data_IF_483965589103
#
_entry.id   IF_483965589103
#
_cell.length_a   1.000
_cell.length_b   1.000
_cell.length_c   1.000
_cell.angle_alpha   90.00
_cell.angle_beta   90.00
_cell.angle_gamma   90.00
#
_symmetry.space_group_name_H-M   'P 1'
#
loop_
_entity.id
_entity.type
_entity.pdbx_description
1 polymer ?
#
# COMPACT_ATOMS: atom_id res chain seq x y z
N UNK A 1 39.56 24.37 21.24
CA UNK A 1 38.29 24.14 20.29
C UNK A 1 38.06 24.14 19.01
N UNK A 2 38.66 24.24 18.40
CA UNK A 2 37.87 24.51 16.64
C UNK A 2 38.22 23.14 16.47
N UNK A 3 38.89 22.36 17.09
CA UNK A 3 38.53 20.28 16.96
C UNK A 3 37.12 20.32 17.24
N UNK A 4 36.83 20.57 18.37
CA UNK A 4 35.50 20.16 18.72
C UNK A 4 34.35 20.74 18.17
N UNK A 5 34.41 22.01 17.39
CA UNK A 5 33.57 22.30 16.57
C UNK A 5 33.54 21.95 15.36
N UNK A 6 34.45 21.21 14.84
CA UNK A 6 34.47 20.68 13.45
C UNK A 6 34.14 19.17 13.54
N UNK A 7 33.84 18.71 15.08
CA UNK A 7 33.14 16.96 15.43
C UNK A 7 32.14 17.60 15.20
N UNK A 8 31.40 18.81 16.00
CA UNK A 8 30.11 18.84 16.62
C UNK A 8 29.40 19.13 14.89
N UNK A 9 30.17 20.14 14.26
CA UNK A 9 29.80 20.18 12.74
C UNK A 9 29.56 18.83 11.76
N UNK A 10 30.51 18.02 11.67
CA UNK A 10 30.86 16.54 11.70
C UNK A 10 29.36 15.75 12.02
N UNK A 11 29.00 15.53 13.18
CA UNK A 11 27.99 15.04 14.25
C UNK A 11 26.80 15.74 13.28
N UNK A 12 26.63 17.22 13.40
CA UNK A 12 25.31 17.61 12.70
C UNK A 12 24.79 17.56 11.22
N UNK A 13 26.11 17.48 10.09
CA UNK A 13 26.11 16.70 8.67
C UNK A 13 25.57 15.47 8.84
N UNK A 14 26.04 14.24 9.76
CA UNK A 14 25.60 13.06 9.51
C UNK A 14 24.46 12.73 10.06
N UNK A 15 24.30 13.80 10.89
CA UNK A 15 22.29 13.17 11.58
C UNK A 15 21.42 14.57 10.91
N UNK A 16 21.89 14.46 9.75
CA UNK A 16 20.83 15.04 8.70
C UNK A 16 20.88 13.84 7.40
N UNK A 17 20.68 12.46 7.83
CA UNK A 17 20.76 11.41 6.86
C UNK A 17 19.48 11.60 6.86
N UNK A 18 18.53 11.70 5.40
CA UNK A 18 17.32 11.87 4.99
C UNK A 18 16.64 10.68 5.35
N UNK A 19 15.56 11.39 6.49
CA UNK A 19 15.09 10.00 7.30
C UNK A 19 14.01 9.72 6.41
N UNK A 20 13.41 8.59 5.55
CA UNK A 20 12.56 7.99 5.21
C UNK A 20 11.56 7.27 6.29
N UNK A 21 10.14 8.04 6.46
CA UNK A 21 8.74 7.67 6.91
C UNK A 21 8.08 6.62 6.42
N UNK A 22 8.12 5.74 7.04
CA UNK A 22 6.83 4.86 6.45
C UNK A 22 5.91 4.94 7.62
N UNK A 23 4.16 4.63 6.77
CA UNK A 23 3.15 4.65 7.00
C UNK A 23 2.50 3.62 6.47
N UNK A 24 1.60 2.66 6.99
CA UNK A 24 0.63 1.84 6.39
C UNK A 24 -0.78 1.81 7.00
N UNK A 25 -1.95 1.40 6.25
CA UNK A 25 -2.99 1.14 6.86
C UNK A 25 -3.56 -0.45 6.57
N UNK A 26 -2.83 -1.10 6.00
CA UNK A 26 -2.74 -2.81 5.56
C UNK A 26 -2.63 -3.73 6.88
N UNK A 27 -3.72 -4.59 6.76
CA UNK A 27 -3.15 -5.92 7.47
C UNK A 27 -2.74 -7.09 6.99
N UNK A 28 -1.61 -7.03 7.66
CA UNK A 28 -0.50 -8.24 7.40
C UNK A 28 -1.20 -9.80 7.50
N UNK A 29 -2.49 -9.96 7.72
CA UNK A 29 -3.22 -11.39 7.80
C UNK A 29 -3.88 -11.55 6.62
N UNK A 30 -3.42 -12.98 6.19
CA UNK A 30 -3.84 -13.43 5.06
C UNK A 30 -5.17 -14.25 5.46
N UNK A 31 -5.96 -13.91 4.81
CA UNK A 31 -7.95 -14.18 4.79
C UNK A 31 -8.02 -15.30 3.49
N UNK A 32 -9.02 -16.33 4.14
CA UNK A 32 -9.71 -17.25 3.04
C UNK A 32 -10.72 -16.72 3.32
N UNK A 33 -11.59 -16.31 2.32
CA UNK A 33 -13.37 -15.73 2.14
C UNK A 33 -13.89 -16.65 1.30
N UNK A 34 -14.73 -17.21 1.52
CA UNK A 34 -15.71 -18.15 1.50
C UNK A 34 -16.87 -17.12 0.45
N UNK A 35 -17.66 -17.26 -0.92
CA UNK A 35 -18.53 -16.00 -1.35
C UNK A 35 -19.33 -16.87 -2.19
N UNK A 36 -20.59 -16.54 -1.52
CA UNK A 36 -21.81 -16.94 -2.88
C UNK A 36 -21.92 -15.96 -3.38
N UNK A 37 -22.25 -16.19 -4.70
CA UNK A 37 -22.20 -15.50 -6.30
C UNK A 37 -23.83 -15.95 -6.64
N UNK A 38 -24.12 -14.27 -7.21
CA UNK A 38 -25.68 -14.78 -7.43
C UNK A 38 -26.32 -13.19 -7.39
N UNK A 39 -27.55 -12.77 -7.64
CA UNK A 39 -28.03 -11.38 -7.60
C UNK A 39 -27.69 -10.76 -5.79
N UNK A 40 -27.86 -11.88 -4.91
CA UNK A 40 -27.22 -11.18 -3.16
C UNK A 40 -25.67 -11.97 -2.91
N UNK A 41 -24.56 -11.56 -3.87
CA UNK A 41 -23.29 -11.71 -3.73
C UNK A 41 -22.96 -11.40 -1.93
N UNK A 42 -22.71 -12.30 -1.59
CA UNK A 42 -22.08 -12.61 0.36
C UNK A 42 -21.25 -13.54 0.79
N UNK A 43 -20.98 -12.93 1.67
CA UNK A 43 -19.85 -13.65 2.57
C UNK A 43 -20.27 -14.80 3.66
N UNK A 44 -20.04 -16.15 2.92
CA UNK A 44 -20.48 -17.41 3.78
C UNK A 44 -19.75 -17.38 5.19
N UNK A 45 -18.40 -17.39 4.94
CA UNK A 45 -17.25 -17.76 5.95
C UNK A 45 -16.42 -16.83 5.53
N UNK A 46 -15.51 -16.33 6.52
CA UNK A 46 -13.89 -15.69 5.86
C UNK A 46 -13.22 -16.38 7.44
N UNK A 47 -12.08 -17.28 7.16
CA UNK A 47 -11.32 -17.59 8.21
C UNK A 47 -9.80 -16.52 7.90
N UNK A 48 -8.77 -16.79 8.99
CA UNK A 48 -8.08 -16.05 8.75
C UNK A 48 -6.31 -17.44 8.92
N UNK A 49 -5.70 -17.38 7.56
CA UNK A 49 -4.78 -18.09 7.65
C UNK A 49 -3.31 -18.26 8.71
N UNK A 50 -2.76 -19.34 8.94
CA UNK A 50 -1.63 -18.91 9.21
C UNK A 50 -0.22 -18.62 8.38
N UNK A 51 -0.57 -17.35 7.87
CA UNK A 51 0.51 -16.66 6.99
C UNK A 51 0.05 -15.44 7.61
N UNK A 52 1.11 -14.76 7.76
CA UNK A 52 1.68 -13.04 8.00
C UNK A 52 2.48 -12.08 6.81
N UNK A 53 2.07 -11.30 6.26
CA UNK A 53 3.48 -10.97 5.60
C UNK A 53 4.13 -9.73 6.24
N UNK A 54 4.22 -9.39 7.68
CA UNK A 54 4.99 -9.17 8.35
C UNK A 54 6.00 -9.17 7.77
N UNK A 55 6.51 -9.65 7.63
CA UNK A 55 8.03 -10.30 7.72
C UNK A 55 8.84 -9.68 6.31
N UNK A 56 7.78 -10.01 5.41
CA UNK A 56 8.04 -9.37 4.39
C UNK A 56 7.56 -7.63 3.95
N UNK A 57 6.90 -7.31 4.51
CA UNK A 57 6.70 -5.61 5.08
C UNK A 57 8.03 -5.03 6.07
N UNK A 58 8.11 -5.65 6.73
CA UNK A 58 9.25 -5.25 7.42
C UNK A 58 11.01 -5.39 6.58
N UNK A 59 11.19 -6.17 5.83
CA UNK A 59 12.02 -6.08 4.51
C UNK A 59 12.13 -5.07 3.92
N UNK A 60 11.08 -4.68 3.31
CA UNK A 60 10.87 -3.85 2.55
C UNK A 60 10.99 -2.51 2.79
N UNK A 61 10.83 -2.49 4.28
CA UNK A 61 11.02 -0.78 4.90
C UNK A 61 12.05 -1.24 6.18
N UNK A 62 12.77 -1.61 6.12
CA UNK A 62 13.72 -2.20 7.54
C UNK A 62 14.57 -0.79 8.10
N UNK A 63 14.70 0.33 7.16
CA UNK A 63 15.54 1.56 7.44
C UNK A 63 14.73 2.88 7.40
N UNK A 64 13.22 2.46 7.48
CA UNK A 64 11.98 3.68 7.70
C UNK A 64 11.86 3.81 9.40
N UNK A 65 11.43 5.42 9.65
CA UNK A 65 10.95 5.97 11.05
C UNK A 65 9.09 5.57 10.76
N UNK A 66 8.69 4.36 11.78
CA UNK A 66 7.40 4.29 11.47
C UNK A 66 6.28 5.30 12.13
N UNK A 67 5.56 5.93 11.36
CA UNK A 67 4.53 6.83 12.10
C UNK A 67 3.12 6.62 12.02
N UNK A 68 2.21 6.93 13.13
CA UNK A 68 0.98 6.47 13.38
C UNK A 68 0.17 7.29 12.89
N UNK A 69 0.31 8.77 12.93
CA UNK A 69 -0.70 9.34 12.78
C UNK A 69 -1.19 10.02 11.32
N UNK A 70 -0.53 9.07 10.04
CA UNK A 70 -1.37 9.81 8.96
C UNK A 70 -2.96 9.03 8.38
N UNK A 71 -3.38 10.33 7.96
CA UNK A 71 -4.66 10.13 7.65
C UNK A 71 -5.00 9.73 6.31
N UNK A 72 -5.28 8.80 6.15
CA UNK A 72 -5.50 7.77 4.89
C UNK A 72 -6.93 8.35 3.84
N UNK A 73 -7.43 8.90 4.64
CA UNK A 73 -8.45 9.47 3.97
C UNK A 73 -8.44 10.23 3.23
N UNK A 74 -7.41 10.87 2.84
CA UNK A 74 -6.69 11.82 1.88
C UNK A 74 -6.64 11.04 0.41
N UNK A 75 -6.38 9.58 0.99
CA UNK A 75 -6.02 9.25 -0.47
C UNK A 75 -7.16 8.35 -1.32
N UNK A 76 -8.28 8.37 -0.73
CA UNK A 76 -9.52 7.84 -1.27
C UNK A 76 -9.96 7.94 -2.57
N UNK A 77 -9.21 8.78 -3.28
CA UNK A 77 -9.47 9.59 -4.57
C UNK A 77 -8.94 8.46 -5.86
N UNK A 78 -8.52 7.14 -5.35
CA UNK A 78 -7.49 6.67 -5.95
C UNK A 78 -6.14 7.50 -7.07
N UNK A 79 -6.20 9.32 -7.06
CA UNK A 79 -5.40 9.50 -7.87
C UNK A 79 -4.17 10.01 -7.17
N UNK A 80 -3.25 9.41 -6.64
CA UNK A 80 -2.34 9.57 -5.26
C UNK A 80 -1.43 10.76 -6.04
N UNK A 81 -1.23 11.45 -5.27
CA UNK A 81 0.10 12.60 -6.09
C UNK A 81 -0.43 13.29 -7.03
N UNK A 82 -1.50 13.22 -7.76
CA UNK A 82 -2.32 13.90 -8.44
C UNK A 82 -2.92 15.32 -8.01
N UNK A 83 -3.63 14.90 -6.85
CA UNK A 83 -4.51 16.32 -6.26
C UNK A 83 -3.31 17.25 -5.46
N UNK A 84 -3.92 18.38 -5.59
CA UNK A 84 -3.29 19.83 -4.97
C UNK A 84 -2.96 19.58 -3.42
N UNK A 85 -4.28 19.15 -2.86
CA UNK A 85 -4.51 19.05 -1.13
C UNK A 85 -3.73 17.63 -0.80
N UNK A 86 -3.53 16.56 -1.49
CA UNK A 86 -2.91 15.38 -0.89
C UNK A 86 -1.58 15.73 -0.84
N UNK A 87 -0.52 16.77 -2.24
CA UNK A 87 0.34 17.16 -1.92
C UNK A 87 1.10 17.99 -1.20
N UNK A 88 -0.04 18.84 -0.90
CA UNK A 88 0.36 19.76 0.79
C UNK A 88 -0.34 19.22 1.65
N UNK A 89 -0.71 18.30 1.84
CA UNK A 89 -0.89 17.25 3.20
C UNK A 89 0.24 16.45 3.29
N UNK A 90 1.00 15.77 2.18
CA UNK A 90 2.14 15.07 2.27
C UNK A 90 3.22 15.78 2.47
N UNK A 91 3.53 17.13 1.91
CA UNK A 91 4.41 17.88 2.86
C UNK A 91 4.46 18.59 4.03
N UNK A 92 3.41 19.15 4.37
CA UNK A 92 3.00 19.16 5.62
C UNK A 92 3.72 18.09 6.82
N UNK A 93 3.04 17.03 6.35
CA UNK A 93 3.63 15.67 7.15
C UNK A 93 4.67 15.65 7.32
N UNK A 94 5.82 15.40 6.40
CA UNK A 94 6.83 15.03 6.30
C UNK A 94 7.86 16.26 6.90
N UNK A 95 7.32 17.51 6.78
CA UNK A 95 7.96 18.58 7.74
C UNK A 95 8.19 18.69 9.08
N UNK A 96 6.11 18.17 9.76
CA UNK A 96 6.28 18.23 11.13
C UNK A 96 6.99 16.83 11.77
N UNK A 97 7.08 16.10 10.57
CA UNK A 97 8.06 14.91 11.08
C UNK A 97 9.74 14.65 10.94
N UNK A 98 10.40 15.66 10.82
CA UNK A 98 11.67 16.12 9.98
C UNK A 98 12.18 14.79 9.24
N UNK A 99 11.35 14.33 8.19
CA UNK A 99 11.59 13.75 7.50
C UNK A 99 11.37 13.87 5.62
N UNK A 100 11.78 14.06 4.57
CA UNK A 100 12.58 14.08 3.71
C UNK A 100 11.73 13.40 2.19
N UNK A 101 11.57 12.05 3.01
CA UNK A 101 10.63 10.61 2.11
C UNK A 101 9.72 10.05 2.94
N UNK A 102 8.69 9.77 2.44
CA UNK A 102 7.59 8.66 2.74
C UNK A 102 7.18 7.50 1.85
N UNK A 103 7.26 6.58 2.53
CA UNK A 103 6.74 5.73 1.70
C UNK A 103 5.72 5.22 2.92
N UNK A 104 4.38 5.22 1.49
CA UNK A 104 3.04 4.96 2.01
C UNK A 104 2.47 3.25 1.01
N UNK A 105 2.11 2.78 2.16
CA UNK A 105 1.81 1.51 2.20
C UNK A 105 -0.10 1.44 2.06
N UNK A 106 -1.01 1.51 1.19
CA UNK A 106 -2.42 1.58 1.65
C UNK A 106 -3.10 0.79 0.67
N UNK A 107 -4.37 0.86 1.03
CA UNK A 107 -5.31 -0.35 0.46
C UNK A 107 -5.92 0.60 -0.54
N UNK A 108 -5.68 -0.10 -1.85
CA UNK A 108 -7.15 -0.13 -2.75
C UNK A 108 -8.33 -1.10 -3.23
N UNK A 109 -9.10 -0.93 -3.06
CA UNK A 109 -10.34 -1.83 -3.61
C UNK A 109 -10.15 -2.50 -5.24
N UNK A 110 -10.27 -3.82 -4.23
CA UNK A 110 -10.17 -5.12 -5.56
C UNK A 110 -11.14 -4.63 -6.62
N UNK A 111 -12.40 -5.07 -6.33
CA UNK A 111 -13.80 -4.74 -6.90
C UNK A 111 -14.38 -3.31 -6.84
N UNK A 112 -14.57 -2.59 -8.00
CA UNK A 112 -15.32 -1.01 -7.93
C UNK A 112 -16.45 -0.80 -6.64
N UNK A 113 -16.78 0.55 -6.62
CA UNK A 113 -18.05 0.01 -5.94
C UNK A 113 -19.33 0.17 -7.27
N UNK A 114 -19.45 0.34 -8.39
CA UNK A 114 -20.17 0.25 -9.29
C UNK A 114 -20.13 -1.57 -10.32
N UNK A 115 -18.99 -2.19 -9.41
CA UNK A 115 -18.92 -4.10 -10.11
C UNK A 115 -20.35 -4.69 -9.77
N UNK A 116 -20.35 -5.62 -10.47
CA UNK A 116 -21.52 -6.52 -10.12
C UNK A 116 -21.07 -7.24 -8.69
N UNK A 117 -20.00 -7.24 -8.23
CA UNK A 117 -19.16 -7.49 -7.25
C UNK A 117 -19.36 -6.40 -6.12
N UNK A 118 -20.25 -5.38 -6.33
CA UNK A 118 -20.46 -4.21 -5.16
C UNK A 118 -20.46 -4.80 -3.64
N UNK A 119 -21.00 -6.01 -3.30
CA UNK A 119 -20.82 -6.50 -2.04
C UNK A 119 -19.61 -6.81 -1.21
N UNK A 120 -18.36 -6.94 -2.29
CA UNK A 120 -17.08 -7.76 -1.96
C UNK A 120 -16.56 -6.30 -2.28
N UNK A 121 -17.02 -5.26 -2.44
CA UNK A 121 -16.42 -4.35 -2.29
C UNK A 121 -15.79 -3.84 -0.96
N UNK A 122 -16.64 -3.98 0.14
CA UNK A 122 -16.33 -3.27 0.99
C UNK A 122 -16.03 -4.11 2.62
N UNK A 123 -15.37 -5.77 1.24
CA UNK A 123 -14.38 -6.88 2.53
C UNK A 123 -13.36 -6.22 2.92
N UNK A 124 -13.35 -6.27 4.41
CA UNK A 124 -12.23 -6.15 5.64
C UNK A 124 -10.88 -6.73 5.53
N UNK A 125 -10.62 -6.81 4.51
CA UNK A 125 -8.65 -7.57 4.40
C UNK A 125 -8.57 -7.00 3.22
N UNK A 126 -6.83 -7.16 2.96
CA UNK A 126 -5.90 -6.49 2.34
C UNK A 126 -5.05 -7.38 1.25
N UNK A 127 -4.87 -8.64 1.97
CA UNK A 127 -4.79 -10.08 1.57
C UNK A 127 -5.66 -11.51 1.60
N UNK A 128 -5.93 -11.87 0.62
CA UNK A 128 -6.64 -13.13 0.55
C UNK A 128 -6.72 -14.03 -0.25
N UNK A 129 -7.30 -14.95 -0.08
CA UNK A 129 -7.89 -15.96 -1.03
C UNK A 129 -9.88 -16.12 -1.48
N UNK A 130 -10.13 -15.64 -2.26
CA UNK A 130 -11.79 -15.25 -2.76
C UNK A 130 -11.88 -16.78 -3.11
N UNK A 131 -13.11 -17.76 -2.41
CA UNK A 131 -13.55 -18.70 -2.78
C UNK A 131 -15.02 -18.68 -3.40
N UNK A 132 -15.43 -18.66 -4.66
CA UNK A 132 -16.64 -18.45 -5.27
C UNK A 132 -17.49 -19.75 -5.49
N UNK A 133 -18.46 -20.16 -5.05
CA UNK A 133 -18.95 -21.21 -4.85
C UNK A 133 -20.26 -20.71 -6.43
N UNK A 134 -20.04 -20.83 -7.00
CA UNK A 134 -21.05 -21.36 -8.61
C UNK A 134 -21.22 -22.79 -8.71
N UNK A 135 -21.70 -22.81 -10.08
CA UNK A 135 -21.74 -23.65 -11.08
C UNK A 135 -20.67 -24.21 -11.61
N UNK A 136 -19.48 -23.65 -11.26
CA UNK A 136 -17.90 -23.56 -11.81
C UNK A 136 -17.23 -23.13 -10.53
N UNK A 137 -16.34 -23.58 -9.58
CA UNK A 137 -15.82 -23.05 -8.23
C UNK A 137 -15.14 -21.89 -9.15
N UNK A 138 -14.70 -20.93 -8.86
CA UNK A 138 -13.41 -19.75 -9.20
C UNK A 138 -13.00 -19.54 -7.94
N UNK A 139 -11.83 -19.72 -7.54
CA UNK A 139 -10.41 -18.86 -6.45
C UNK A 139 -9.59 -17.69 -6.83
N UNK A 140 -10.02 -16.34 -6.84
CA UNK A 140 -9.55 -15.45 -6.50
C UNK A 140 -8.04 -15.15 -5.61
N UNK A 141 -6.70 -14.97 -6.18
CA UNK A 141 -5.88 -14.54 -5.23
C UNK A 141 -5.31 -12.77 -4.72
N UNK A 142 -6.01 -12.32 -4.22
CA UNK A 142 -6.38 -11.13 -3.71
C UNK A 142 -5.07 -10.28 -3.25
N UNK A 143 -4.22 -9.27 -3.59
CA UNK A 143 -3.67 -8.64 -3.43
C UNK A 143 -4.66 -6.82 -3.38
N UNK A 144 -4.20 -6.24 -2.12
CA UNK A 144 -5.21 -4.94 -2.38
C UNK A 144 -3.76 -4.07 -1.95
N UNK A 145 -2.59 -4.34 -1.61
CA UNK A 145 -1.91 -3.21 -1.13
C UNK A 145 -1.08 -2.68 -2.20
N UNK A 146 -1.03 -1.43 -2.25
CA UNK A 146 -0.63 -0.29 -2.88
C UNK A 146 0.95 0.24 -2.20
N UNK A 147 1.72 0.27 -2.58
CA UNK A 147 2.85 1.17 -2.60
C UNK A 147 2.75 2.55 -3.05
N UNK A 148 3.17 3.41 -2.67
CA UNK A 148 3.17 4.80 -3.39
C UNK A 148 4.73 5.69 -1.96
N UNK A 149 5.54 6.77 -2.92
CA UNK A 149 6.32 7.12 -2.39
C UNK A 149 6.44 8.58 -2.89
N UNK A 150 6.73 9.67 -2.10
CA UNK A 150 7.01 10.82 -1.88
C UNK A 150 8.59 11.38 -1.66
N UNK A 151 8.50 12.18 -2.34
CA UNK A 151 9.91 13.13 -1.63
C UNK A 151 9.68 14.63 -2.15
N UNK A 152 10.39 15.64 -0.86
CA UNK A 152 10.16 16.65 -0.58
C UNK A 152 10.57 17.36 -1.92
N UNK A 153 11.92 16.74 -1.96
CA UNK A 153 12.68 17.61 -3.02
C UNK A 153 13.10 17.37 -4.66
N UNK A 154 12.23 16.13 -4.47
CA UNK A 154 11.61 15.99 -6.13
C UNK A 154 10.35 15.56 -6.49
N UNK A 155 9.86 16.53 -7.13
CA UNK A 155 8.24 16.51 -7.58
C UNK A 155 8.27 15.87 -8.88
N UNK A 156 9.16 14.48 -8.77
CA UNK A 156 9.06 14.19 -9.97
C UNK A 156 9.19 12.68 -9.33
N UNK A 157 6.98 12.68 -10.30
CA UNK A 157 6.60 11.23 -9.96
C UNK A 157 7.23 10.03 -10.71
N UNK A 158 7.05 9.07 -9.44
CA UNK A 158 7.64 7.23 -10.52
C UNK A 158 6.14 6.38 -9.59
N UNK A 159 5.05 6.53 -10.78
CA UNK A 159 3.82 5.55 -10.50
C UNK A 159 4.79 4.21 -11.17
N UNK A 160 5.93 3.72 -10.86
CA UNK A 160 6.49 2.68 -11.04
C UNK A 160 5.64 1.44 -10.35
N UNK A 161 5.44 0.40 -10.76
CA UNK A 161 4.79 -0.76 -10.27
C UNK A 161 3.24 -0.96 -10.68
N UNK A 162 3.19 -0.85 -11.49
CA UNK A 162 1.93 -1.56 -11.63
C UNK A 162 1.60 -2.17 -13.58
N UNK A 163 1.88 -0.83 -14.39
CA UNK A 163 1.90 -1.38 -15.97
C UNK A 163 2.71 -2.82 -16.55
N UNK A 164 3.83 -3.11 -16.05
CA UNK A 164 3.70 -4.15 -16.70
C UNK A 164 3.21 -5.80 -16.22
N UNK A 165 2.91 -5.80 -14.89
CA UNK A 165 1.93 -7.12 -15.12
C UNK A 165 1.08 -7.53 -15.97
N UNK A 166 0.21 -6.12 -17.17
CA UNK A 166 -0.43 -6.98 -17.87
C UNK A 166 0.03 -7.34 -19.20
N UNK A 167 0.87 -7.06 -19.39
CA UNK A 167 2.25 -7.85 -20.68
C UNK A 167 2.30 -9.11 -20.50
N UNK A 168 2.28 -9.82 -19.19
CA UNK A 168 2.60 -11.37 -18.92
C UNK A 168 1.52 -12.10 -19.47
N UNK A 169 0.02 -11.75 -19.12
CA UNK A 169 -0.90 -12.61 -18.80
C UNK A 169 -1.06 -12.53 -20.81
N UNK A 170 -1.04 -11.82 -21.15
CA UNK A 170 -1.76 -11.91 -23.03
C UNK A 170 -0.51 -12.73 -23.28
N UNK A 171 0.90 -12.98 -22.83
CA UNK A 171 1.73 -13.84 -23.42
C UNK A 171 1.26 -15.56 -23.31
N UNK A 172 1.42 -15.61 -22.33
CA UNK A 172 0.19 -16.54 -22.10
C UNK A 172 -0.97 -17.51 -22.41
N UNK A 173 -1.68 -16.57 -23.06
CA UNK A 173 -2.99 -17.07 -23.68
C UNK A 173 -2.74 -17.24 -25.46
N UNK A 174 -1.74 -16.86 -25.60
CA UNK A 174 -0.70 -17.17 -27.43
C UNK A 174 -0.29 -18.55 -27.20
N UNK A 175 0.21 -19.20 -26.58
CA UNK A 175 0.68 -20.60 -26.60
C UNK A 175 -0.38 -21.66 -25.95
N UNK A 176 -1.64 -21.64 -25.64
CA UNK A 176 -2.27 -23.07 -25.53
C UNK A 176 -3.07 -22.58 -26.78
#
# INVERSE_FOLDING_TARGET
MRKIVLLFLIFFKTSIFCQTGFVSNISTKLKHIHAEVGDKVGVKFTEVLNYNASDFIKKLTAQTITLNDFDFKILENNSLLSDKKQKEYLKDFCEKNNIEKIIILYRNPFFTQYSPYENLYRLKFDFGILTQERKKKTIYYINRMILAYYNIKEINYCPSFYQEKIHYIKNITKEM
#
